data_IF_376895185108
#
_entry.id   IF_376895185108
#
_cell.length_a   1.000
_cell.length_b   1.000
_cell.length_c   1.000
_cell.angle_alpha   90.00
_cell.angle_beta   90.00
_cell.angle_gamma   90.00
#
_symmetry.space_group_name_H-M   'P 1'
#
loop_
_entity.id
_entity.type
_entity.pdbx_description
1 polymer ?
#
# COMPACT_ATOMS: atom_id res chain seq x y z
N UNK A 1 -0.49 8.14 -32.06
CA UNK A 1 -1.49 9.07 -32.16
C UNK A 1 -2.26 9.56 -30.90
N UNK A 2 -2.57 10.65 -30.14
CA UNK A 2 -2.66 10.90 -29.16
C UNK A 2 -4.51 10.51 -29.55
N UNK A 3 -4.87 10.01 -27.91
CA UNK A 3 -6.10 9.30 -27.88
C UNK A 3 -7.61 10.59 -26.93
N UNK A 4 -7.53 11.10 -28.05
CA UNK A 4 -8.75 12.26 -27.93
C UNK A 4 -9.95 11.39 -27.41
N UNK A 5 -10.47 10.12 -27.90
CA UNK A 5 -11.41 9.47 -27.92
C UNK A 5 -11.85 8.96 -26.27
N UNK A 6 -10.49 8.95 -25.48
CA UNK A 6 -10.35 8.43 -23.99
C UNK A 6 -10.24 9.97 -22.84
N UNK A 7 -9.77 10.82 -23.46
CA UNK A 7 -9.81 12.16 -23.00
C UNK A 7 -11.46 12.73 -22.65
N UNK A 8 -12.32 12.39 -23.64
CA UNK A 8 -13.70 12.76 -23.78
C UNK A 8 -14.25 11.82 -23.28
N UNK A 9 -14.06 10.61 -22.66
CA UNK A 9 -14.93 9.98 -21.52
C UNK A 9 -13.77 10.63 -20.13
N UNK A 10 -13.07 10.81 -20.16
CA UNK A 10 -12.51 11.25 -18.72
C UNK A 10 -13.44 12.68 -19.17
N UNK A 11 -13.60 13.55 -20.21
CA UNK A 11 -14.93 14.75 -19.81
C UNK A 11 -16.19 14.50 -19.34
N UNK A 12 -16.97 13.45 -20.13
CA UNK A 12 -17.39 12.70 -19.94
C UNK A 12 -18.25 12.06 -18.74
N UNK A 13 -17.27 11.70 -18.26
CA UNK A 13 -17.66 11.05 -16.65
C UNK A 13 -17.30 12.24 -15.76
N UNK A 14 -16.21 13.64 -15.88
CA UNK A 14 -16.07 14.77 -14.53
C UNK A 14 -17.45 15.30 -14.84
N UNK A 15 -18.00 15.46 -15.60
CA UNK A 15 -20.13 15.98 -15.83
C UNK A 15 -20.67 14.90 -15.24
N UNK A 16 -20.53 14.10 -15.28
CA UNK A 16 -21.75 13.07 -14.97
C UNK A 16 -21.98 13.04 -13.54
N UNK A 17 -21.37 13.55 -12.87
CA UNK A 17 -21.85 13.99 -11.13
C UNK A 17 -21.88 12.54 -10.61
N UNK A 18 -20.90 11.55 -10.90
CA UNK A 18 -20.95 10.25 -10.06
C UNK A 18 -21.98 9.21 -10.85
N UNK A 19 -22.73 9.82 -12.45
CA UNK A 19 -23.39 8.78 -12.79
C UNK A 19 -22.89 8.28 -13.98
N UNK A 20 -21.53 8.34 -14.57
CA UNK A 20 -21.40 7.69 -15.72
C UNK A 20 -20.68 6.33 -15.34
N UNK A 21 -21.00 5.47 -16.21
CA UNK A 21 -21.04 4.12 -16.05
C UNK A 21 -19.09 3.82 -16.37
N UNK A 22 -18.30 3.81 -15.19
CA UNK A 22 -17.08 3.79 -15.24
C UNK A 22 -16.57 2.07 -16.14
N UNK A 23 -17.00 1.62 -15.94
CA UNK A 23 -17.23 0.55 -17.07
C UNK A 23 -16.20 0.97 -18.27
N UNK A 24 -17.46 2.28 -18.75
CA UNK A 24 -17.25 2.67 -20.50
C UNK A 24 -15.80 3.43 -20.57
N UNK A 25 -15.31 3.70 -19.92
CA UNK A 25 -13.89 4.55 -19.91
C UNK A 25 -13.01 4.38 -20.80
N UNK A 26 -12.72 2.92 -21.12
CA UNK A 26 -12.16 2.66 -21.92
C UNK A 26 -12.81 2.26 -23.59
N UNK A 27 -14.49 2.59 -23.84
CA UNK A 27 -15.20 2.48 -24.91
C UNK A 27 -14.43 2.93 -26.12
N UNK A 28 -14.41 3.24 -27.07
CA UNK A 28 -14.14 3.44 -28.60
C UNK A 28 -12.52 4.60 -28.29
N UNK A 29 -11.80 3.58 -27.55
CA UNK A 29 -10.31 4.42 -26.90
C UNK A 29 -9.44 3.64 -27.76
N UNK A 30 -8.57 4.97 -28.38
CA UNK A 30 -7.03 4.17 -28.99
C UNK A 30 -6.02 3.52 -28.62
N UNK A 31 -6.40 2.90 -27.29
CA UNK A 31 -5.83 2.67 -25.92
C UNK A 31 -5.89 1.29 -25.78
N UNK A 32 -7.54 1.10 -25.82
CA UNK A 32 -8.44 -0.20 -26.23
C UNK A 32 -8.08 -0.89 -27.05
N UNK A 33 -8.26 -0.78 -28.56
CA UNK A 33 -8.07 -0.73 -29.94
C UNK A 33 -6.13 -0.99 -30.10
N UNK A 34 -5.46 -0.23 -29.90
CA UNK A 34 -3.79 -0.12 -30.71
C UNK A 34 -3.18 0.62 -29.21
N UNK A 35 -2.92 -0.09 -27.81
CA UNK A 35 -2.41 0.12 -26.76
C UNK A 35 -1.09 0.97 -27.14
N UNK A 36 -0.05 0.16 -28.11
CA UNK A 36 1.17 0.84 -28.04
C UNK A 36 1.10 2.04 -28.64
N UNK A 37 0.26 2.34 -29.52
CA UNK A 37 -0.27 3.47 -30.63
C UNK A 37 -0.69 4.73 -29.90
N UNK A 38 -1.08 4.77 -28.78
CA UNK A 38 -1.63 5.54 -27.85
C UNK A 38 -1.10 6.51 -27.51
N UNK A 39 -0.88 7.19 -27.64
CA UNK A 39 -0.52 8.71 -26.58
C UNK A 39 -2.20 9.20 -25.85
N UNK A 40 -1.87 8.85 -24.55
CA UNK A 40 -3.10 8.50 -23.07
C UNK A 40 -2.79 10.62 -23.10
N UNK A 41 -3.82 10.68 -22.84
CA UNK A 41 -3.56 11.94 -22.11
C UNK A 41 -5.14 12.56 -21.58
N UNK A 42 -5.08 13.54 -20.27
CA UNK A 42 -6.32 13.74 -19.90
C UNK A 42 -6.64 15.08 -19.94
N UNK A 43 -5.92 16.43 -20.51
CA UNK A 43 -6.23 17.70 -21.09
C UNK A 43 -5.19 17.70 -22.17
N UNK A 44 -4.91 18.81 -22.87
CA UNK A 44 -4.17 19.53 -23.88
C UNK A 44 -4.34 20.96 -23.84
N UNK A 45 -3.34 21.50 -24.59
CA UNK A 45 -3.73 23.24 -25.24
C UNK A 45 -5.06 23.41 -26.00
N UNK A 46 -5.13 22.37 -26.32
CA UNK A 46 -6.85 22.73 -27.64
C UNK A 46 -7.99 22.49 -26.41
N UNK A 47 -8.11 21.72 -25.46
CA UNK A 47 -9.60 21.37 -25.02
C UNK A 47 -9.44 21.71 -23.55
N UNK A 48 -8.34 22.76 -23.22
CA UNK A 48 -8.38 23.88 -21.23
C UNK A 48 -9.38 24.88 -21.99
N UNK A 49 -10.18 25.29 -20.82
CA UNK A 49 -10.81 26.80 -21.08
C UNK A 49 -10.59 27.64 -22.12
N UNK A 50 -11.65 28.18 -22.76
CA UNK A 50 -11.61 28.96 -23.58
C UNK A 50 -10.99 28.63 -25.14
N UNK A 51 -10.59 27.76 -25.54
CA UNK A 51 -9.41 27.03 -27.06
C UNK A 51 -10.22 26.81 -27.21
N UNK A 52 -9.53 26.03 -28.58
CA UNK A 52 -10.39 25.83 -29.93
C UNK A 52 -11.51 24.44 -29.50
N UNK A 53 -11.24 23.56 -29.04
CA UNK A 53 -11.30 22.01 -28.50
C UNK A 53 -11.94 22.37 -27.45
N UNK A 54 -12.73 23.51 -26.71
CA UNK A 54 -12.82 23.22 -25.03
C UNK A 54 -13.36 22.20 -24.69
N UNK A 55 -12.73 21.27 -23.79
CA UNK A 55 -13.59 20.00 -23.11
C UNK A 55 -13.08 19.98 -21.92
N UNK A 56 -12.47 20.56 -20.95
CA UNK A 56 -11.92 20.66 -19.49
C UNK A 56 -12.57 19.37 -18.88
N UNK A 57 -11.50 18.82 -18.30
CA UNK A 57 -12.13 17.77 -17.52
C UNK A 57 -12.26 18.38 -16.06
N UNK A 58 -13.34 18.19 -15.03
CA UNK A 58 -13.37 18.76 -14.45
C UNK A 58 -12.58 17.89 -12.76
N UNK A 59 -12.05 19.75 -12.31
CA UNK A 59 -10.66 19.65 -11.14
C UNK A 59 -10.84 18.09 -10.62
N UNK A 60 -11.81 17.79 -9.80
CA UNK A 60 -12.30 16.57 -9.17
C UNK A 60 -11.95 15.37 -9.60
N UNK A 61 -11.97 15.33 -11.03
CA UNK A 61 -12.10 14.16 -11.73
C UNK A 61 -10.37 13.83 -12.39
N UNK A 62 -9.90 15.04 -12.44
CA UNK A 62 -8.46 14.75 -13.06
C UNK A 62 -7.28 13.83 -12.23
N UNK A 63 -7.66 13.83 -10.82
CA UNK A 63 -6.41 12.78 -10.20
C UNK A 63 -6.78 11.52 -10.30
N UNK A 64 -8.57 11.19 -10.83
CA UNK A 64 -8.81 9.46 -11.26
C UNK A 64 -8.11 9.16 -12.70
N UNK A 65 -8.57 10.42 -13.79
CA UNK A 65 -7.96 10.30 -15.14
C UNK A 65 -6.57 10.40 -15.15
N UNK A 66 -5.46 11.12 -14.31
CA UNK A 66 -4.10 10.97 -14.35
C UNK A 66 -3.60 9.82 -13.50
N UNK A 67 -4.34 9.03 -12.44
CA UNK A 67 -4.34 7.81 -12.05
C UNK A 67 -4.30 6.69 -13.22
N UNK A 68 -5.33 6.69 -14.11
CA UNK A 68 -5.82 6.14 -15.12
C UNK A 68 -4.88 6.08 -16.54
N UNK A 69 -4.32 6.70 -16.67
CA UNK A 69 -3.29 7.15 -17.80
C UNK A 69 -1.48 6.71 -17.68
N UNK A 70 -1.65 7.10 -16.43
CA UNK A 70 0.03 6.56 -15.37
C UNK A 70 -0.01 5.21 -15.33
N UNK A 71 -0.53 4.70 -14.38
CA UNK A 71 -0.58 3.60 -14.08
C UNK A 71 -0.97 2.01 -14.51
N UNK A 72 -1.62 2.25 -15.76
CA UNK A 72 -2.40 1.04 -16.34
C UNK A 72 -1.03 0.61 -17.53
N UNK A 73 -1.36 -0.67 -17.52
CA UNK A 73 0.16 -0.79 -18.40
C UNK A 73 0.20 -0.86 -19.59
N UNK A 74 -1.42 -0.52 -20.16
CA UNK A 74 -1.33 0.48 -21.99
C UNK A 74 -1.30 1.82 -22.03
N UNK A 75 -1.14 1.77 -23.50
CA UNK A 75 -0.97 3.84 -23.79
C UNK A 75 0.25 3.95 -23.02
N UNK A 76 0.46 5.18 -23.99
CA UNK A 76 2.05 6.04 -23.67
C UNK A 76 0.88 7.26 -22.88
N UNK A 77 1.43 7.53 -22.09
CA UNK A 77 1.00 8.69 -20.93
C UNK A 77 1.52 10.07 -21.25
N UNK A 78 0.81 10.87 -21.76
CA UNK A 78 1.43 12.47 -21.70
C UNK A 78 0.89 13.22 -21.14
N UNK A 79 1.62 14.06 -20.12
CA UNK A 79 1.02 15.27 -18.66
C UNK A 79 1.03 16.15 -19.35
N UNK A 80 -0.10 16.96 -19.19
CA UNK A 80 -0.38 18.15 -19.25
C UNK A 80 0.51 19.30 -19.04
N UNK A 81 1.10 20.60 -19.08
CA UNK A 81 2.09 21.67 -18.32
C UNK A 81 0.80 22.13 -17.40
N UNK A 82 -0.11 23.09 -17.97
CA UNK A 82 -1.13 23.44 -17.18
C UNK A 82 -1.57 22.51 -16.14
N UNK A 83 -1.91 21.61 -16.30
CA UNK A 83 -2.21 20.58 -15.55
C UNK A 83 -1.30 20.36 -14.36
N UNK A 84 0.38 20.37 -14.27
CA UNK A 84 0.97 20.23 -14.02
C UNK A 84 1.23 21.13 -13.04
N UNK A 85 1.40 22.49 -13.68
CA UNK A 85 2.54 23.36 -12.71
C UNK A 85 1.04 24.53 -12.60
N UNK A 86 -0.28 24.07 -12.55
CA UNK A 86 -1.25 25.63 -13.10
C UNK A 86 -1.06 26.50 -14.08
N UNK A 87 -2.01 27.12 -14.03
CA UNK A 87 -2.43 28.12 -15.47
C UNK A 87 -2.89 29.14 -14.67
N UNK A 88 -2.26 30.70 -15.34
CA UNK A 88 -3.71 31.68 -15.48
C UNK A 88 -3.13 32.46 -16.39
N UNK A 89 -4.63 32.80 -17.57
CA UNK A 89 -4.20 33.52 -18.41
C UNK A 89 -5.69 34.38 -18.56
N UNK A 90 -5.90 35.62 -19.92
CA UNK A 90 -7.39 36.12 -19.50
C UNK A 90 -7.57 36.08 -21.48
N UNK A 91 -8.33 35.60 -21.76
CA UNK A 91 -9.10 35.47 -23.17
C UNK A 91 -10.38 35.47 -23.32
N UNK A 92 -10.75 36.16 -24.35
CA UNK A 92 -12.59 36.68 -24.38
C UNK A 92 -13.08 37.75 -23.23
N UNK A 93 -11.63 38.59 -22.79
CA UNK A 93 -12.51 39.08 -21.54
C UNK A 93 -12.29 38.72 -20.17
N UNK A 94 -12.55 37.08 -20.32
CA UNK A 94 -12.48 35.95 -19.12
C UNK A 94 -10.92 35.98 -18.34
N UNK A 95 -10.92 35.80 -17.23
CA UNK A 95 -10.00 35.08 -16.61
C UNK A 95 -10.06 33.48 -15.74
N UNK A 96 -9.41 33.17 -16.87
CA UNK A 96 -8.70 31.28 -15.78
C UNK A 96 -7.94 31.16 -15.46
N UNK A 97 -8.54 30.33 -14.33
CA UNK A 97 -7.24 29.88 -13.09
C UNK A 97 -7.62 28.36 -13.45
N UNK A 98 -6.04 27.68 -13.67
CA UNK A 98 -6.31 26.46 -13.35
C UNK A 98 -5.20 26.35 -12.15
N UNK A 99 -5.98 24.96 -11.67
CA UNK A 99 -5.31 24.66 -10.08
C UNK A 99 -4.15 23.51 -10.50
N UNK A 100 -3.15 23.97 -9.95
CA UNK A 100 -1.65 22.87 -9.84
C UNK A 100 -2.35 21.66 -9.20
N UNK A 101 -2.05 20.59 -10.20
CA UNK A 101 -2.12 19.13 -9.23
C UNK A 101 -0.72 18.54 -9.45
N UNK A 102 0.28 18.83 -9.56
CA UNK A 102 1.91 18.53 -9.35
C UNK A 102 2.14 17.69 -8.23
N UNK A 103 1.30 17.80 -6.66
CA UNK A 103 1.58 17.15 -5.65
C UNK A 103 1.35 15.49 -5.74
N UNK A 104 -0.46 15.46 -7.12
CA UNK A 104 -0.95 14.81 -6.80
C UNK A 104 -0.23 13.51 -8.09
N UNK A 105 0.19 14.18 -9.08
CA UNK A 105 0.98 14.14 -10.65
C UNK A 105 2.27 13.53 -10.42
N UNK A 106 3.21 13.94 -8.76
CA UNK A 106 4.87 13.73 -8.64
C UNK A 106 4.73 11.88 -7.96
N UNK A 107 3.40 12.18 -7.45
CA UNK A 107 3.19 10.36 -6.58
C UNK A 107 2.66 9.27 -7.32
N UNK A 108 1.66 10.16 -8.89
CA UNK A 108 1.53 9.04 -9.49
C UNK A 108 2.92 8.80 -10.29
N UNK A 109 3.52 9.04 -10.52
CA UNK A 109 4.91 9.61 -11.53
C UNK A 109 6.02 8.11 -10.86
N UNK A 110 5.80 8.91 -9.55
CA UNK A 110 6.76 7.66 -8.24
C UNK A 110 5.86 6.17 -7.91
N UNK A 111 4.34 6.25 -7.78
CA UNK A 111 3.90 4.90 -9.05
C UNK A 111 4.11 4.00 -9.43
N UNK A 112 4.17 4.83 -10.88
CA UNK A 112 4.44 4.43 -12.53
C UNK A 112 5.62 4.09 -12.33
N UNK A 113 6.97 4.57 -11.96
CA UNK A 113 8.43 4.57 -11.62
C UNK A 113 8.92 3.22 -11.06
N UNK A 114 8.07 3.08 -9.99
CA UNK A 114 8.60 1.62 -8.72
C UNK A 114 7.50 0.72 -8.56
N UNK A 115 6.09 0.69 -8.97
CA UNK A 115 5.25 -0.28 -8.74
C UNK A 115 4.42 -0.71 -10.04
N UNK A 116 4.41 0.09 -11.13
CA UNK A 116 3.22 -0.12 -12.60
C UNK A 116 3.90 -0.76 -12.94
N UNK A 117 4.89 -2.14 -12.81
CA UNK A 117 5.36 -3.13 -13.19
C UNK A 117 4.90 -4.78 -13.11
N UNK A 118 4.96 -5.66 -14.01
CA UNK A 118 4.73 -6.89 -14.47
C UNK A 118 2.54 -6.72 -14.85
N UNK A 119 2.42 -8.08 -14.59
CA UNK A 119 1.25 -8.60 -15.07
C UNK A 119 0.02 -7.60 -14.08
N UNK A 120 -1.18 -6.93 -15.04
CA UNK A 120 -1.95 -6.56 -15.14
C UNK A 120 -3.48 -7.29 -14.73
N UNK A 121 -4.00 -7.35 -13.63
CA UNK A 121 -5.38 -7.66 -13.54
C UNK A 121 -6.84 -6.41 -13.46
N UNK A 122 -7.52 -6.72 -14.29
CA UNK A 122 -8.67 -5.71 -14.72
C UNK A 122 -9.59 -6.18 -14.12
N UNK A 123 -10.16 -4.95 -12.74
CA UNK A 123 -11.56 -5.19 -12.12
C UNK A 123 -12.33 -3.83 -12.33
N UNK A 124 -12.81 -3.84 -13.87
CA UNK A 124 -13.65 -2.62 -14.83
C UNK A 124 -15.01 -3.30 -14.83
N UNK A 125 -15.32 -4.10 -13.56
CA UNK A 125 -17.13 -4.57 -13.88
C UNK A 125 -18.09 -3.94 -13.25
N UNK A 126 -17.61 -2.89 -12.28
CA UNK A 126 -18.89 -2.24 -11.46
C UNK A 126 -18.97 -0.63 -12.27
N UNK A 127 -20.45 -0.44 -12.31
CA UNK A 127 -20.73 1.42 -12.77
C UNK A 127 -19.95 2.62 -12.21
N UNK A 128 -19.62 2.27 -10.86
CA UNK A 128 -19.01 3.50 -10.12
C UNK A 128 -17.62 3.07 -9.95
N UNK A 129 -17.63 2.29 -8.89
CA UNK A 129 -16.05 1.33 -8.67
C UNK A 129 -15.99 0.60 -9.20
N UNK A 130 -14.57 0.75 -10.17
CA UNK A 130 -13.56 0.71 -10.94
C UNK A 130 -11.91 0.17 -10.60
N UNK A 131 -11.24 -0.45 -11.04
CA UNK A 131 -10.00 -0.62 -10.62
C UNK A 131 -8.81 -1.82 -11.38
N UNK A 132 -7.96 -1.95 -11.05
CA UNK A 132 -6.68 -2.94 -11.56
C UNK A 132 -5.71 -2.81 -10.81
N UNK A 133 -4.70 -4.19 -10.84
CA UNK A 133 -3.68 -3.95 -9.84
C UNK A 133 -2.33 -4.45 -10.94
N UNK A 134 -1.41 -4.13 -10.54
CA UNK A 134 0.16 -4.40 -10.79
C UNK A 134 0.97 -5.37 -9.74
N UNK A 135 1.11 -6.79 -10.53
CA UNK A 135 1.91 -7.37 -9.38
C UNK A 135 3.15 -7.25 -8.99
N UNK A 136 4.04 -6.38 -9.77
CA UNK A 136 5.62 -6.32 -9.66
C UNK A 136 6.36 -7.59 -10.63
N UNK A 137 7.48 -6.86 -10.75
CA UNK A 137 8.12 -8.04 -11.66
C UNK A 137 9.41 -8.26 -10.96
N UNK A 138 10.78 -9.02 -11.62
CA UNK A 138 11.94 -9.28 -10.87
C UNK A 138 12.92 -8.25 -10.24
N UNK A 139 12.83 -6.73 -11.01
CA UNK A 139 13.35 -5.74 -10.57
C UNK A 139 12.28 -4.01 -10.03
N UNK A 140 11.48 -5.05 -10.06
CA UNK A 140 10.29 -4.04 -8.95
C UNK A 140 8.95 -5.19 -8.34
N UNK A 141 9.78 -5.78 -7.30
CA UNK A 141 9.03 -7.28 -6.94
C UNK A 141 7.92 -6.59 -6.08
N UNK A 142 7.39 -5.41 -5.50
CA UNK A 142 6.10 -4.90 -4.95
C UNK A 142 5.14 -4.42 -6.02
N UNK A 143 3.86 -4.80 -5.28
CA UNK A 143 2.49 -4.91 -6.14
C UNK A 143 2.24 -3.78 -5.49
N UNK A 144 1.04 -2.92 -6.82
CA UNK A 144 0.19 -2.02 -6.68
C UNK A 144 -1.07 -2.54 -6.87
N UNK A 145 -2.15 -2.04 -6.10
CA UNK A 145 -3.87 -1.70 -6.24
C UNK A 145 -4.24 -0.37 -6.52
N UNK A 146 -4.99 -0.05 -7.81
CA UNK A 146 -5.79 1.47 -7.87
C UNK A 146 -7.23 1.09 -8.19
N UNK A 147 -7.79 1.66 -7.25
CA UNK A 147 -9.40 1.74 -6.68
C UNK A 147 -9.75 3.27 -7.11
N UNK A 148 -10.80 3.52 -8.09
CA UNK A 148 -11.32 4.84 -8.31
C UNK A 148 -12.80 4.65 -8.54
N UNK A 149 -13.50 5.87 -7.95
CA UNK A 149 -14.93 6.07 -8.13
C UNK A 149 -15.27 7.06 -8.62
N UNK A 150 -16.38 7.23 -9.68
CA UNK A 150 -16.99 8.68 -9.42
C UNK A 150 -18.23 9.27 -8.53
N UNK A 151 -18.54 8.12 -8.00
CA UNK A 151 -19.78 8.04 -7.13
C UNK A 151 -19.00 8.29 -5.70
N UNK A 152 -20.38 7.41 -4.93
CA UNK A 152 -20.25 7.10 -3.34
C UNK A 152 -18.97 5.96 -3.24
N UNK A 153 -18.41 6.01 -2.16
CA UNK A 153 -17.13 5.62 -2.24
C UNK A 153 -17.90 3.70 -1.67
N UNK A 154 -16.52 3.29 -1.72
CA UNK A 154 -16.69 1.22 -1.25
C UNK A 154 -15.31 1.13 -1.44
N UNK A 155 -15.18 -0.17 -1.70
CA UNK A 155 -14.10 -1.25 -1.56
C UNK A 155 -14.59 -2.53 -3.03
N UNK A 156 -13.31 -2.80 -2.79
CA UNK A 156 -13.03 -3.96 -3.81
C UNK A 156 -12.07 -4.95 -3.57
N UNK A 157 -12.49 -6.37 -3.76
CA UNK A 157 -11.57 -7.29 -3.80
C UNK A 157 -10.69 -7.59 -5.01
N UNK A 158 -9.75 -7.52 -4.59
CA UNK A 158 -8.90 -7.55 -5.81
C UNK A 158 -7.19 -8.55 -5.51
N UNK A 159 -6.86 -8.95 -6.65
CA UNK A 159 -5.71 -10.17 -6.06
C UNK A 159 -4.73 -9.21 -6.80
N UNK A 160 -3.35 -8.83 -5.87
CA UNK A 160 -2.09 -8.39 -5.98
C UNK A 160 -0.66 -9.73 -5.90
N UNK A 161 -1.23 -11.22 -5.75
CA UNK A 161 -0.41 -12.13 -5.44
C UNK A 161 0.69 -12.25 -4.99
N UNK A 162 0.46 -11.65 -3.37
CA UNK A 162 1.19 -10.85 -2.31
C UNK A 162 0.70 -10.94 -0.92
N UNK A 163 1.03 -12.99 -1.08
CA UNK A 163 0.04 -13.38 0.47
C UNK A 163 0.71 -12.34 1.74
N UNK A 164 -0.22 -12.27 2.79
CA UNK A 164 0.13 -11.41 3.74
C UNK A 164 0.61 -10.14 3.61
N UNK A 165 0.53 -9.45 3.22
CA UNK A 165 1.48 -8.54 2.35
C UNK A 165 0.36 -7.04 3.45
N UNK A 166 1.09 -6.15 3.55
CA UNK A 166 0.67 -4.44 3.79
C UNK A 166 0.47 -3.49 3.22
N UNK A 167 -0.79 -2.93 2.63
CA UNK A 167 -0.82 -1.78 1.64
C UNK A 167 -0.96 -0.52 2.37
N UNK A 168 0.12 0.59 1.92
CA UNK A 168 -0.77 1.87 2.09
C UNK A 168 -1.36 2.72 1.19
N UNK A 169 -1.96 4.12 0.94
CA UNK A 169 -2.27 4.82 -0.03
C UNK A 169 -1.63 5.75 0.10
N UNK A 170 -0.35 5.80 -1.05
CA UNK A 170 -0.02 6.47 -1.49
C UNK A 170 -0.27 8.05 -1.83
N UNK A 171 -1.69 8.52 -2.46
CA UNK A 171 -2.24 9.68 -2.36
C UNK A 171 -2.33 9.67 -0.81
N UNK A 172 -2.61 9.50 0.02
CA UNK A 172 -3.26 10.02 1.57
C UNK A 172 -4.72 10.70 1.47
N UNK A 173 -4.88 9.56 0.67
CA UNK A 173 -6.62 9.66 0.75
C UNK A 173 -7.23 8.77 1.83
N UNK A 174 -6.75 8.01 1.81
CA UNK A 174 -6.78 6.91 2.94
C UNK A 174 -5.56 6.87 4.06
N UNK A 175 -5.80 6.67 5.14
CA UNK A 175 -5.30 6.42 6.50
C UNK A 175 -4.93 5.00 6.61
N UNK A 176 -5.95 4.15 6.67
CA UNK A 176 -5.72 2.91 6.85
C UNK A 176 -5.08 2.11 6.09
N UNK A 177 -4.76 0.77 6.37
CA UNK A 177 -4.08 -0.14 5.85
C UNK A 177 -4.91 -1.13 5.29
N UNK A 178 -4.58 -1.77 4.17
CA UNK A 178 -4.77 -2.77 3.38
C UNK A 178 -3.92 -4.46 3.87
N UNK A 179 -4.48 -5.98 4.34
CA UNK A 179 -3.65 -6.53 4.25
C UNK A 179 -4.44 -7.64 3.85
N UNK A 180 -3.38 -7.91 2.76
CA UNK A 180 -4.00 -9.19 1.83
C UNK A 180 -3.99 -10.36 2.63
N UNK A 181 -4.90 -11.64 2.25
CA UNK A 181 -4.96 -13.14 2.52
C UNK A 181 -3.76 -13.42 2.14
N UNK A 182 -3.97 -14.77 2.64
CA UNK A 182 -2.79 -16.08 2.23
C UNK A 182 -2.87 -16.29 0.99
N UNK A 183 -3.66 -16.17 0.10
CA UNK A 183 -4.14 -16.03 -1.09
C UNK A 183 -3.69 -15.08 -2.22
N UNK A 184 -3.52 -13.84 -1.27
CA UNK A 184 -2.69 -12.43 -2.15
C UNK A 184 -4.03 -11.96 -2.48
N UNK A 185 -5.06 -11.97 -2.07
CA UNK A 185 -6.34 -11.22 -2.41
C UNK A 185 -6.36 -10.23 -0.65
N UNK A 186 -6.90 -9.21 -1.62
CA UNK A 186 -7.10 -7.63 -0.17
C UNK A 186 -8.78 -7.03 -1.03
N UNK A 187 -9.07 -6.45 0.04
CA UNK A 187 -10.32 -5.84 0.03
C UNK A 187 -9.29 -4.08 0.18
N UNK A 188 -9.11 -3.47 -0.69
CA UNK A 188 -8.77 -2.34 -1.58
C UNK A 188 -10.33 -1.44 -1.42
N UNK A 189 -9.71 -0.30 -0.79
CA UNK A 189 -10.68 1.10 -0.36
C UNK A 189 -10.85 2.10 -0.90
N UNK A 190 -11.67 3.27 -1.32
CA UNK A 190 -11.67 4.04 -2.08
C UNK A 190 -12.30 5.27 -1.69
N UNK A 191 -12.18 6.57 -1.08
CA UNK A 191 -13.79 7.51 -0.85
C UNK A 191 -14.27 7.95 -2.14
N UNK A 192 -15.51 8.61 -1.80
CA UNK A 192 -16.20 8.90 -2.96
C UNK A 192 -15.96 9.85 -3.95
N UNK A 193 -16.21 9.78 -4.79
CA UNK A 193 -15.33 10.75 -6.50
C UNK A 193 -14.00 11.07 -5.95
N UNK A 194 -13.30 9.82 -5.47
CA UNK A 194 -11.91 10.04 -5.62
C UNK A 194 -11.12 8.66 -6.34
N UNK A 195 -9.79 8.13 -5.93
CA UNK A 195 -8.64 7.57 -6.38
C UNK A 195 -8.10 7.30 -5.02
N UNK A 196 -7.53 5.89 -4.42
CA UNK A 196 -6.57 5.28 -3.92
C UNK A 196 -5.64 4.13 -4.65
N UNK A 197 -4.19 4.47 -4.59
CA UNK A 197 -3.57 3.75 -5.33
C UNK A 197 -2.54 3.39 -3.64
N UNK A 198 -2.93 2.01 -3.99
CA UNK A 198 -2.35 1.18 -2.48
C UNK A 198 -1.01 0.17 -3.24
N UNK A 199 -0.03 1.22 -2.28
CA UNK A 199 1.19 0.33 -2.78
C UNK A 199 1.59 -0.56 -2.00
N UNK A 200 2.68 -1.59 -2.13
CA UNK A 200 2.95 -2.62 -0.78
C UNK A 200 4.06 -1.98 -0.16
N UNK A 201 4.05 -1.90 1.04
CA UNK A 201 4.96 -1.56 2.05
C UNK A 201 6.20 -2.71 1.80
N UNK A 202 7.28 -1.87 1.59
CA UNK A 202 8.76 -2.37 1.66
C UNK A 202 8.57 -3.82 2.65
N UNK A 203 8.97 -5.09 2.24
CA UNK A 203 9.28 -6.07 3.43
C UNK A 203 10.77 -5.49 4.07
N UNK A 204 10.40 -5.10 4.94
CA UNK A 204 11.60 -4.26 5.60
C UNK A 204 12.29 -5.63 6.69
N UNK A 205 13.21 -6.54 6.29
CA UNK A 205 13.88 -7.66 7.19
C UNK A 205 14.19 -6.91 8.35
N UNK A 206 13.50 -7.51 9.63
CA UNK A 206 13.63 -7.76 10.96
C UNK A 206 13.15 -5.70 11.20
N UNK A 207 11.43 -6.32 11.09
CA UNK A 207 10.77 -4.94 11.93
C UNK A 207 10.01 -5.22 12.93
N UNK A 208 10.13 -6.97 13.32
CA UNK A 208 8.83 -7.04 14.58
C UNK A 208 9.36 -6.50 15.92
N UNK A 209 8.68 -5.82 16.47
CA UNK A 209 9.21 -6.13 17.79
C UNK A 209 7.97 -6.79 18.43
N UNK A 210 8.42 -7.95 19.49
CA UNK A 210 7.64 -9.10 20.63
C UNK A 210 8.05 -8.66 21.76
N UNK A 211 6.74 -8.54 22.69
CA UNK A 211 6.94 -7.77 23.96
C UNK A 211 7.11 -9.09 24.66
N UNK A 212 7.88 -9.73 25.70
CA UNK A 212 8.04 -11.08 25.72
C UNK A 212 8.04 -10.92 27.20
N UNK A 213 7.03 -11.76 27.79
CA UNK A 213 6.22 -11.85 29.52
C UNK A 213 6.50 -13.26 29.80
N UNK A 214 8.03 -13.22 30.86
CA UNK A 214 7.89 -14.52 31.63
C UNK A 214 7.14 -14.26 33.20
N UNK A 215 6.33 -15.09 33.23
CA UNK A 215 5.63 -14.89 34.96
C UNK A 215 6.14 -15.91 35.73
N UNK A 216 5.62 -15.51 37.09
CA UNK A 216 5.94 -16.62 38.09
C UNK A 216 7.92 -16.89 38.18
N UNK A 217 8.65 -15.46 37.79
CA UNK A 217 10.12 -15.93 37.36
C UNK A 217 10.84 -15.33 38.86
N UNK A 218 10.18 -16.17 39.84
CA UNK A 218 10.79 -15.87 41.20
C UNK A 218 12.81 -15.72 41.60
N UNK A 219 13.33 -15.38 42.29
CA UNK A 219 14.31 -15.18 41.51
C UNK A 219 15.65 -15.29 42.95
N UNK A 220 16.49 -15.88 43.19
CA UNK A 220 17.66 -15.48 44.12
C UNK A 220 18.62 -14.65 44.10
N UNK A 221 19.38 -13.98 45.01
CA UNK A 221 20.34 -13.02 44.82
C UNK A 221 21.16 -13.30 43.59
N UNK A 222 21.28 -12.72 42.65
CA UNK A 222 22.27 -13.35 41.94
C UNK A 222 21.98 -13.61 40.85
N UNK A 223 20.56 -14.05 40.58
CA UNK A 223 19.67 -14.99 39.12
C UNK A 223 18.95 -13.93 38.97
N UNK A 224 18.86 -13.95 36.85
CA UNK A 224 17.87 -13.09 36.20
C UNK A 224 17.10 -13.68 35.37
N UNK A 225 15.90 -13.52 34.84
CA UNK A 225 15.10 -14.26 33.80
C UNK A 225 15.42 -14.14 32.37
N UNK A 226 16.24 -14.61 31.26
CA UNK A 226 16.29 -14.23 29.80
C UNK A 226 14.82 -14.73 29.04
N UNK A 227 14.78 -14.74 27.93
CA UNK A 227 14.14 -15.35 26.68
C UNK A 227 15.30 -16.22 26.25
N UNK A 228 14.87 -17.55 25.91
CA UNK A 228 15.88 -17.73 24.58
C UNK A 228 14.97 -18.56 23.34
N UNK A 229 15.02 -18.67 21.91
CA UNK A 229 14.44 -19.65 21.08
C UNK A 229 15.20 -19.96 19.93
N UNK A 230 14.61 -20.24 18.63
CA UNK A 230 14.84 -21.27 17.73
C UNK A 230 15.86 -19.97 16.96
N UNK A 231 15.13 -18.67 16.94
CA UNK A 231 15.66 -17.07 16.41
C UNK A 231 17.11 -17.10 16.63
N UNK A 232 17.68 -16.26 15.73
CA UNK A 232 19.48 -15.86 16.03
C UNK A 232 19.17 -15.03 16.91
N UNK A 233 18.29 -13.82 16.71
CA UNK A 233 17.86 -12.75 17.63
C UNK A 233 17.57 -13.48 18.97
N UNK A 234 17.25 -14.86 19.13
CA UNK A 234 16.90 -15.32 20.56
C UNK A 234 17.91 -16.18 20.91
N UNK A 235 19.08 -16.22 20.42
CA UNK A 235 20.08 -17.03 20.82
C UNK A 235 20.24 -18.45 19.85
N UNK A 236 19.75 -18.73 19.20
CA UNK A 236 19.10 -19.75 18.87
C UNK A 236 19.14 -21.57 19.71
N UNK A 237 18.61 -21.18 20.50
CA UNK A 237 18.95 -22.19 21.71
C UNK A 237 20.14 -22.26 22.54
N UNK A 238 21.07 -21.03 22.39
CA UNK A 238 22.44 -20.80 22.83
C UNK A 238 22.02 -20.37 24.09
N UNK A 239 22.02 -20.28 25.47
CA UNK A 239 21.53 -19.93 26.67
C UNK A 239 22.22 -18.83 26.91
N UNK A 240 23.92 -18.95 26.74
CA UNK A 240 24.90 -17.79 26.78
C UNK A 240 24.27 -16.71 26.24
N UNK A 241 23.57 -16.68 25.31
CA UNK A 241 23.09 -15.31 23.85
C UNK A 241 21.47 -14.94 24.26
N UNK A 242 21.23 -16.01 25.37
CA UNK A 242 19.59 -15.34 25.60
C UNK A 242 19.64 -14.13 25.99
N UNK A 243 18.29 -13.41 25.79
CA UNK A 243 17.78 -11.92 26.00
C UNK A 243 17.42 -11.61 27.46
N UNK A 244 18.06 -10.70 28.04
CA UNK A 244 17.74 -10.42 29.60
C UNK A 244 16.31 -9.82 29.49
N UNK A 245 15.70 -10.20 30.75
CA UNK A 245 14.09 -9.37 30.41
C UNK A 245 14.53 -8.86 31.73
N UNK A 246 13.54 -7.59 32.01
CA UNK A 246 13.19 -6.74 33.15
C UNK A 246 12.16 -7.40 34.26
N UNK A 247 12.59 -6.56 35.45
CA UNK A 247 11.77 -7.23 36.68
C UNK A 247 10.59 -6.08 36.45
N UNK A 248 9.98 -5.89 35.36
CA UNK A 248 8.87 -4.47 35.51
C UNK A 248 7.92 -4.91 36.63
N UNK A 249 7.18 -5.75 36.90
CA UNK A 249 6.10 -6.34 37.94
C UNK A 249 6.52 -7.63 38.59
N UNK A 250 7.38 -7.49 39.25
CA UNK A 250 8.01 -9.02 40.23
C UNK A 250 6.76 -9.44 41.07
N UNK A 251 6.65 -10.95 40.70
CA UNK A 251 7.53 -11.86 39.91
C UNK A 251 7.49 -11.92 38.38
N UNK A 252 6.98 -11.02 37.75
CA UNK A 252 6.73 -11.40 36.44
C UNK A 252 8.03 -9.98 35.89
N UNK A 253 9.11 -11.19 34.52
CA UNK A 253 9.82 -9.97 33.64
C UNK A 253 9.41 -10.32 32.09
N UNK A 254 9.73 -8.69 31.82
CA UNK A 254 9.15 -8.31 30.48
C UNK A 254 10.42 -7.40 29.72
N UNK A 255 10.33 -7.71 28.67
CA UNK A 255 10.84 -6.86 27.93
C UNK A 255 10.58 -6.59 26.30
N UNK A 256 10.99 -5.56 25.53
CA UNK A 256 10.58 -5.52 23.87
C UNK A 256 12.04 -5.76 23.10
N UNK A 257 11.96 -7.01 22.23
CA UNK A 257 12.93 -7.83 21.45
C UNK A 257 12.24 -6.86 19.90
N UNK A 258 13.11 -6.00 19.63
CA UNK A 258 12.80 -5.74 18.35
C UNK A 258 13.95 -6.83 17.54
N UNK A 259 14.01 -6.11 16.26
CA UNK A 259 14.29 -7.14 14.75
C UNK A 259 14.15 -8.31 14.69
N UNK A 260 13.37 -9.10 15.47
CA UNK A 260 12.68 -9.99 15.08
C UNK A 260 12.35 -10.44 13.46
N UNK A 261 12.37 -11.50 12.84
CA UNK A 261 12.32 -11.69 11.32
C UNK A 261 10.33 -12.08 11.14
N UNK A 262 10.31 -11.36 10.46
CA UNK A 262 8.31 -11.20 9.78
C UNK A 262 7.94 -12.38 9.39
N UNK A 263 6.76 -12.99 10.07
CA UNK A 263 5.77 -14.31 9.60
C UNK A 263 6.58 -15.33 9.64
N UNK A 264 7.58 -15.41 11.19
CA UNK A 264 8.26 -16.39 11.18
C UNK A 264 7.71 -17.11 12.54
N UNK A 265 7.90 -18.69 12.23
CA UNK A 265 7.47 -19.39 13.51
C UNK A 265 8.80 -19.46 14.49
N UNK A 266 7.99 -19.10 15.74
CA UNK A 266 8.93 -18.69 16.94
C UNK A 266 8.63 -19.79 17.87
N UNK A 267 9.48 -20.68 18.37
CA UNK A 267 9.85 -21.36 19.69
C UNK A 267 10.72 -20.55 20.45
N UNK A 268 10.26 -20.43 21.70
CA UNK A 268 10.93 -19.91 22.79
C UNK A 268 10.59 -20.37 24.48
N UNK A 269 11.87 -20.30 25.09
CA UNK A 269 11.37 -20.31 26.78
C UNK A 269 11.92 -19.05 27.57
N UNK A 270 11.02 -19.13 28.52
CA UNK A 270 11.67 -18.55 29.69
C UNK A 270 12.70 -19.25 30.49
N UNK A 271 14.12 -18.22 30.79
CA UNK A 271 14.66 -19.30 31.49
C UNK A 271 15.28 -18.63 32.93
N UNK A 272 15.69 -18.84 34.10
CA UNK A 272 16.99 -18.58 35.04
C UNK A 272 18.14 -18.57 35.12
N UNK A 273 19.05 -17.45 35.13
CA UNK A 273 20.62 -17.82 35.07
C UNK A 273 20.84 -17.58 36.23
N UNK A 274 21.96 -17.73 36.62
CA UNK A 274 23.09 -17.55 38.09
C UNK A 274 23.78 -18.36 37.28
N UNK A 275 25.16 -17.12 37.05
CA UNK A 275 26.39 -17.54 36.35
C UNK A 275 26.55 -18.86 35.43
N UNK A 276 26.47 -19.80 35.24
CA UNK A 276 26.68 -20.87 34.07
C UNK A 276 24.83 -21.78 34.38
N UNK A 277 24.88 -21.63 35.68
CA UNK A 277 23.07 -22.61 36.03
C UNK A 277 22.10 -21.93 35.45
N UNK A 278 21.43 -22.90 34.83
CA UNK A 278 20.27 -22.41 34.10
C UNK A 278 18.96 -23.45 34.84
N UNK A 279 17.71 -22.66 34.69
CA UNK A 279 16.64 -23.47 35.53
C UNK A 279 15.68 -23.17 33.61
N UNK A 280 14.94 -23.95 33.33
CA UNK A 280 13.86 -23.69 32.40
C UNK A 280 12.93 -23.67 32.49
N UNK A 281 11.65 -22.94 32.05
CA UNK A 281 10.29 -23.16 31.82
C UNK A 281 10.40 -24.43 31.43
N UNK A 282 9.01 -25.62 32.57
CA UNK A 282 9.12 -26.40 32.24
C UNK A 282 7.95 -27.02 31.16
N UNK A 283 7.74 -28.23 31.11
CA UNK A 283 6.53 -28.14 29.66
C UNK A 283 7.39 -28.18 28.16
N UNK A 284 6.30 -28.14 27.36
CA UNK A 284 6.90 -27.61 26.29
C UNK A 284 7.56 -26.39 25.45
N UNK A 285 7.71 -25.82 24.74
CA UNK A 285 8.30 -24.72 23.90
C UNK A 285 6.94 -24.19 23.68
N UNK A 286 7.40 -22.51 24.06
CA UNK A 286 6.05 -21.50 23.79
C UNK A 286 6.54 -21.08 22.48
N UNK A 287 4.83 -21.40 21.60
CA UNK A 287 5.32 -20.99 19.68
C UNK A 287 4.17 -19.86 19.59
N UNK A 288 4.66 -18.94 18.51
CA UNK A 288 3.75 -18.24 17.92
C UNK A 288 4.45 -17.47 16.45
N UNK A 289 3.54 -16.97 15.97
CA UNK A 289 3.97 -16.21 14.79
C UNK A 289 4.32 -15.22 14.70
N UNK A 290 5.83 -14.98 14.03
CA UNK A 290 5.92 -12.61 14.29
C UNK A 290 4.37 -12.46 13.12
N UNK A 291 4.21 -11.01 13.74
CA UNK A 291 3.67 -10.58 12.73
C UNK A 291 3.85 -10.19 11.52
N UNK A 292 3.69 -9.61 10.60
CA UNK A 292 4.54 -9.10 9.32
C UNK A 292 5.36 -7.77 9.67
N UNK A 293 4.73 -6.85 10.01
CA UNK A 293 5.13 -5.36 10.44
C UNK A 293 5.21 -5.43 11.91
N UNK A 294 5.43 -4.50 12.69
CA UNK A 294 4.61 -3.51 13.62
C UNK A 294 5.06 -4.76 15.02
N UNK A 295 4.15 -4.99 16.20
CA UNK A 295 4.68 -5.13 17.69
C UNK A 295 3.23 -6.33 17.92
N UNK A 296 3.83 -7.37 18.78
CA UNK A 296 3.17 -8.36 19.11
C UNK A 296 2.93 -8.90 20.76
N UNK A 297 2.70 -9.26 21.43
CA UNK A 297 3.14 -9.77 22.74
C UNK A 297 2.98 -11.69 22.60
N UNK A 298 3.87 -11.65 23.51
CA UNK A 298 4.05 -13.38 23.47
C UNK A 298 4.68 -13.77 25.31
N UNK A 299 3.56 -14.39 25.86
CA UNK A 299 3.25 -14.98 27.20
C UNK A 299 4.25 -16.36 27.63
N UNK A 300 4.70 -16.33 28.82
CA UNK A 300 5.54 -17.83 28.86
C UNK A 300 4.98 -17.59 30.77
N UNK A 301 5.24 -18.44 31.25
CA UNK A 301 5.09 -18.91 32.67
C UNK A 301 6.44 -19.93 33.30
N UNK A 302 6.93 -19.85 34.00
CA UNK A 302 7.42 -20.58 35.17
C UNK A 302 6.61 -21.50 35.73
#
# INVERSE_FOLDING_TARGET
>A
LFDAPLHMNFYNASRGGGNYDMRNLMNGTLMKDQPSKAVTLVENHDTQPLQALESPVDNWFKPLAYAFILLREEGYPSVFYADYYGASYTDRGITVNMPSFKTTIDKLLDARKNFAWGPQYNYLDHWNIVGWTRLGDAAHPRAMAVILTDGPGGSKWMEVGKANARFTDLLGNRTDDVITNEWGWGEFKVNGGSVSVWVQDPIVPNQVSVYFTCNNGYTVTGQDVYVVGNLTELGAWDTSKAVKLSPVSYPTWSDSIANLPSNTQVQWKCIKKQGTSVVWQPGANNVFTTPLSGSTTAGGSF
#
